data_IF_386706600327
#
_entry.id   IF_386706600327
#
_cell.length_a   1.000
_cell.length_b   1.000
_cell.length_c   1.000
_cell.angle_alpha   90.00
_cell.angle_beta   90.00
_cell.angle_gamma   90.00
#
_symmetry.space_group_name_H-M   'P 1'
#
loop_
_entity.id
_entity.type
_entity.pdbx_description
1 polymer ?
#
# COMPACT_ATOMS: atom_id res chain seq x y z
N UNK A 1 51.79 -13.75 11.62
CA UNK A 1 50.77 -13.56 10.95
C UNK A 1 49.79 -12.79 11.84
N UNK A 2 49.31 -11.89 11.64
CA UNK A 2 47.63 -10.96 12.14
C UNK A 2 47.23 -10.41 10.71
N UNK A 3 46.14 -11.62 10.33
CA UNK A 3 45.46 -10.74 9.44
C UNK A 3 44.56 -9.98 10.05
N UNK A 4 44.23 -8.84 10.02
CA UNK A 4 43.29 -7.58 10.26
C UNK A 4 41.90 -7.49 8.79
N UNK A 5 40.90 -8.22 9.53
CA UNK A 5 39.56 -8.17 9.02
C UNK A 5 39.09 -6.89 8.99
N UNK A 6 38.65 -6.25 7.52
CA UNK A 6 38.20 -5.03 7.22
C UNK A 6 36.93 -5.28 7.89
N UNK A 7 35.76 -4.65 8.49
CA UNK A 7 34.45 -4.57 8.73
C UNK A 7 33.83 -3.39 7.62
N UNK A 8 33.65 -4.31 7.03
CA UNK A 8 32.72 -3.09 5.93
C UNK A 8 31.26 -2.99 6.57
N UNK A 9 31.48 -1.24 6.98
CA UNK A 9 30.34 0.00 7.82
C UNK A 9 29.33 -0.03 6.46
N UNK A 10 28.41 -0.46 6.15
CA UNK A 10 27.16 -0.48 5.52
C UNK A 10 26.39 1.01 6.20
N UNK A 11 26.55 1.97 5.80
CA UNK A 11 25.81 3.19 6.08
C UNK A 11 24.15 2.86 5.11
N UNK A 12 23.17 2.60 6.32
CA UNK A 12 22.23 2.59 5.65
C UNK A 12 21.56 3.96 5.64
N UNK A 13 21.30 4.41 4.31
CA UNK A 13 20.78 5.93 4.11
C UNK A 13 19.38 5.69 3.72
N UNK A 14 18.78 6.21 4.69
CA UNK A 14 17.41 6.28 5.12
C UNK A 14 16.58 7.27 4.35
N UNK A 15 16.28 6.51 3.35
CA UNK A 15 15.56 7.62 2.36
C UNK A 15 14.69 7.79 3.33
N UNK A 16 13.99 9.56 3.47
CA UNK A 16 12.76 10.21 3.70
C UNK A 16 11.45 9.51 3.30
N UNK A 17 10.61 8.81 4.26
CA UNK A 17 9.43 8.22 3.63
C UNK A 17 8.73 9.36 3.68
N UNK A 18 8.70 10.05 2.51
CA UNK A 18 7.69 11.36 1.92
C UNK A 18 5.84 11.18 2.00
N UNK A 19 5.74 11.66 3.39
CA UNK A 19 4.86 11.79 3.91
C UNK A 19 3.61 12.66 2.94
N UNK A 20 3.05 11.87 1.96
CA UNK A 20 1.87 12.86 1.51
C UNK A 20 0.72 13.19 2.51
N UNK A 21 0.56 14.25 3.40
CA UNK A 21 -0.62 14.75 4.00
C UNK A 21 -1.55 15.60 3.10
N UNK A 22 -2.38 14.93 2.87
CA UNK A 22 -3.81 15.45 2.38
C UNK A 22 -4.94 14.97 2.32
N UNK A 23 -5.25 15.73 3.79
CA UNK A 23 -6.90 15.79 4.31
C UNK A 23 -7.15 17.08 4.33
N UNK A 24 -8.67 17.26 3.52
CA UNK A 24 -9.00 18.08 4.00
C UNK A 24 -10.78 17.93 4.17
N UNK A 25 -11.47 18.40 5.33
CA UNK A 25 -12.68 18.51 6.40
C UNK A 25 -13.74 17.57 4.92
N UNK A 26 -14.31 16.93 5.46
CA UNK A 26 -15.14 16.32 4.61
C UNK A 26 -15.46 15.24 4.57
N UNK A 27 -16.18 13.80 5.53
CA UNK A 27 -15.66 12.54 5.33
C UNK A 27 -14.37 12.49 6.11
N UNK A 28 -14.49 11.30 7.15
CA UNK A 28 -13.54 10.60 8.15
C UNK A 28 -12.22 10.82 7.08
N UNK A 29 -10.98 12.04 7.87
CA UNK A 29 -9.85 11.84 7.26
C UNK A 29 -9.11 10.03 7.09
N UNK A 30 -8.86 9.51 6.50
CA UNK A 30 -7.62 8.80 6.11
C UNK A 30 -6.48 9.63 6.79
N UNK A 31 -5.87 9.04 8.27
CA UNK A 31 -5.12 9.61 8.82
C UNK A 31 -3.37 9.47 8.67
N UNK A 32 -3.37 8.18 7.58
CA UNK A 32 -1.38 8.32 7.13
C UNK A 32 -1.47 7.38 6.20
N UNK A 33 -1.33 7.73 4.87
CA UNK A 33 -1.16 6.96 3.90
C UNK A 33 0.77 6.77 3.91
N UNK A 34 1.41 5.94 3.86
CA UNK A 34 2.78 6.08 3.18
C UNK A 34 3.00 5.60 2.20
N UNK A 35 4.15 6.01 1.18
CA UNK A 35 4.29 5.15 0.03
C UNK A 35 6.35 4.71 0.23
N UNK A 36 6.37 3.31 0.26
CA UNK A 36 7.30 2.85 0.03
C UNK A 36 8.18 2.69 -1.09
N UNK A 37 9.14 3.54 -1.96
CA UNK A 37 9.48 2.93 -2.88
C UNK A 37 9.36 2.05 -3.32
N UNK A 38 9.66 1.16 -4.68
CA UNK A 38 10.52 -0.05 -5.18
C UNK A 38 11.89 -0.17 -4.07
N UNK A 39 12.49 -1.35 -4.30
CA UNK A 39 13.55 -1.36 -3.83
C UNK A 39 14.23 -0.67 -1.98
N UNK A 40 13.07 -0.14 -1.24
CA UNK A 40 12.98 0.50 0.02
C UNK A 40 12.81 -0.46 1.10
N UNK A 41 13.74 -0.84 2.17
CA UNK A 41 13.32 -1.70 3.41
C UNK A 41 11.46 -1.77 3.52
N UNK A 42 11.01 -0.54 3.50
CA UNK A 42 9.76 -0.79 3.87
C UNK A 42 8.55 -1.48 2.44
N UNK A 43 9.14 -1.29 1.37
CA UNK A 43 8.59 -2.20 0.21
C UNK A 43 8.93 -3.30 0.14
N UNK A 44 10.66 -3.50 0.57
CA UNK A 44 10.59 -4.90 0.81
C UNK A 44 9.87 -5.96 1.54
N UNK A 45 9.59 -5.01 3.17
CA UNK A 45 8.68 -5.70 4.04
C UNK A 45 7.34 -5.98 3.43
N UNK A 46 7.30 -7.35 2.95
CA UNK A 46 5.87 -8.11 2.86
C UNK A 46 5.29 -8.04 3.82
N UNK A 47 5.02 -7.13 4.86
CA UNK A 47 4.50 -7.23 5.68
C UNK A 47 3.14 -5.84 5.94
N UNK A 48 2.08 -6.32 6.99
CA UNK A 48 1.17 -5.25 6.95
C UNK A 48 1.15 -5.35 8.30
N UNK A 49 0.51 -3.87 8.83
CA UNK A 49 0.37 -3.62 9.77
C UNK A 49 -0.80 -3.89 10.22
N UNK A 50 -1.31 -4.54 11.43
CA UNK A 50 -2.93 -5.02 12.47
C UNK A 50 -3.95 -3.96 11.66
N UNK A 51 -3.92 -2.75 11.58
CA UNK A 51 -4.83 -1.96 11.46
C UNK A 51 -4.62 -0.76 10.11
N UNK A 52 -4.24 -1.39 9.10
CA UNK A 52 -3.74 -1.09 8.25
C UNK A 52 -4.17 -2.23 6.78
N UNK A 53 -4.19 -1.53 5.46
CA UNK A 53 -4.15 -2.09 4.27
C UNK A 53 -2.89 -1.86 3.70
N UNK A 54 -2.09 -2.69 2.79
CA UNK A 54 -0.71 -2.55 2.45
C UNK A 54 -1.18 -3.04 0.52
N UNK A 55 -0.55 -2.68 -0.19
CA UNK A 55 -0.92 -2.84 -1.79
C UNK A 55 0.43 -2.38 -2.33
N UNK A 56 1.00 -3.33 -3.29
CA UNK A 56 1.97 -2.86 -3.93
C UNK A 56 1.16 -2.46 -5.41
N UNK A 57 2.26 -2.35 -6.68
CA UNK A 57 2.25 -2.24 -8.06
C UNK A 57 2.78 -3.41 -8.52
N UNK A 58 3.63 -4.39 -8.13
CA UNK A 58 3.63 -5.65 -8.83
C UNK A 58 3.32 -6.56 -8.02
N UNK A 59 3.61 -8.30 -8.46
CA UNK A 59 3.19 -9.46 -8.05
C UNK A 59 4.03 -9.19 -6.96
N UNK A 60 3.73 -10.54 -6.08
CA UNK A 60 4.44 -11.53 -4.91
C UNK A 60 4.96 -10.28 -4.03
N UNK A 61 4.08 -9.09 -3.74
CA UNK A 61 4.29 -7.93 -3.31
C UNK A 61 6.01 -7.21 -3.21
N UNK A 62 6.17 -7.11 -4.41
CA UNK A 62 7.16 -6.31 -5.26
C UNK A 62 6.67 -4.92 -5.53
N UNK A 63 7.94 -3.80 -6.03
CA UNK A 63 7.73 -2.92 -6.46
C UNK A 63 7.07 -2.05 -5.70
N UNK A 64 6.80 -0.70 -5.61
CA UNK A 64 6.22 0.66 -4.91
C UNK A 64 4.86 -0.07 -3.90
N UNK A 65 5.04 0.09 -2.87
CA UNK A 65 3.97 -0.61 -1.66
C UNK A 65 3.70 1.33 -1.15
N UNK A 66 1.77 0.96 -1.01
CA UNK A 66 1.18 2.12 -0.40
C UNK A 66 0.63 1.35 0.74
N UNK A 67 1.02 1.99 1.75
CA UNK A 67 0.29 1.61 3.17
C UNK A 67 -0.79 2.67 3.47
N UNK A 68 -2.03 2.25 3.94
CA UNK A 68 -3.18 3.12 4.57
C UNK A 68 -3.66 3.03 5.71
N UNK A 69 -3.81 3.69 6.37
CA UNK A 69 -3.97 3.21 8.08
C UNK A 69 -5.37 4.20 8.07
N UNK A 70 -6.03 3.80 9.14
CA UNK A 70 -7.04 4.15 9.49
C UNK A 70 -8.20 4.54 8.54
N UNK A 71 -8.47 3.40 7.69
CA UNK A 71 -9.00 3.48 6.46
C UNK A 71 -10.52 3.53 7.20
N UNK A 72 -11.09 4.96 6.96
CA UNK A 72 -13.04 5.08 7.59
C UNK A 72 -13.62 3.96 6.87
N UNK A 73 -14.77 3.59 7.42
CA UNK A 73 -15.03 2.18 7.20
C UNK A 73 -16.27 2.72 6.08
N UNK A 74 -16.35 3.83 5.40
CA UNK A 74 -17.33 4.07 4.14
C UNK A 74 -16.89 4.49 3.08
N UNK A 75 -15.81 5.19 2.66
CA UNK A 75 -15.00 5.42 1.07
C UNK A 75 -13.92 6.25 1.23
N UNK A 76 -12.76 5.73 1.28
CA UNK A 76 -11.59 6.34 1.02
C UNK A 76 -10.95 6.99 -0.66
N UNK A 77 -10.58 7.35 -1.04
CA UNK A 77 -10.03 7.75 -2.34
C UNK A 77 -8.72 8.54 -2.20
N UNK A 78 -7.86 8.69 -3.26
CA UNK A 78 -6.96 9.63 -3.52
C UNK A 78 -7.39 10.53 -3.92
N UNK A 79 -6.50 12.08 -3.27
CA UNK A 79 -7.03 13.32 -3.65
C UNK A 79 -6.51 13.60 -5.26
N UNK A 80 -7.15 14.30 -5.82
CA UNK A 80 -6.69 14.50 -7.20
C UNK A 80 -6.56 13.29 -8.65
N UNK A 81 -7.74 12.41 -8.13
CA UNK A 81 -7.62 11.13 -9.12
C UNK A 81 -6.22 10.62 -9.07
N UNK A 82 -5.47 10.31 -8.21
CA UNK A 82 -4.01 9.43 -8.53
C UNK A 82 -5.01 8.04 -8.45
N UNK A 83 -4.33 7.20 -9.02
CA UNK A 83 -4.22 5.54 -9.74
C UNK A 83 -3.15 5.16 -9.07
N UNK A 84 -3.23 3.65 -8.61
CA UNK A 84 -2.39 3.40 -7.86
C UNK A 84 -2.69 1.99 -8.73
N UNK A 85 -2.00 1.11 -9.28
CA UNK A 85 -2.13 0.07 -10.15
C UNK A 85 -1.85 -0.86 -8.66
N UNK A 86 -2.60 -1.74 -8.14
CA UNK A 86 -2.36 -2.88 -7.45
C UNK A 86 -2.82 -4.01 -8.07
N UNK A 87 -1.53 -4.90 -7.81
CA UNK A 87 -0.95 -5.80 -8.05
C UNK A 87 -0.64 -7.34 -7.30
N UNK A 88 -0.46 -6.56 -6.02
CA UNK A 88 -0.55 -7.81 -4.91
C UNK A 88 -1.01 -6.62 -3.52
N UNK A 89 -1.50 -7.41 -2.95
CA UNK A 89 -1.95 -6.84 -1.36
C UNK A 89 -1.88 -7.76 -0.14
N UNK A 90 -1.73 -6.83 1.06
CA UNK A 90 -2.18 -7.46 2.15
C UNK A 90 -2.99 -7.04 3.09
N UNK A 91 -4.35 -7.30 3.69
CA UNK A 91 -4.95 -6.68 4.55
C UNK A 91 -4.33 -7.25 6.15
N UNK A 92 -4.46 -6.07 6.74
CA UNK A 92 -4.22 -6.42 8.24
C UNK A 92 -5.34 -7.16 9.04
N UNK A 93 -5.22 -8.01 10.34
CA UNK A 93 -5.50 -8.48 10.94
C UNK A 93 -7.65 -7.81 11.61
N UNK A 94 -6.97 -6.61 11.54
CA UNK A 94 -8.47 -5.51 11.76
C UNK A 94 -9.16 -4.73 10.62
N UNK A 95 -8.22 -5.22 9.42
CA UNK A 95 -9.01 -4.39 8.17
C UNK A 95 -9.31 -5.08 7.15
N UNK A 96 -10.23 -5.22 6.28
CA UNK A 96 -10.57 -5.55 5.20
C UNK A 96 -10.83 -4.69 3.94
N UNK A 97 -11.26 -4.97 2.68
CA UNK A 97 -11.39 -4.30 1.72
C UNK A 97 -12.98 -4.94 1.27
N UNK A 98 -13.66 -4.14 1.29
CA UNK A 98 -15.10 -4.67 0.54
C UNK A 98 -15.21 -4.60 -0.88
N UNK A 99 -13.97 -3.77 -1.44
CA UNK A 99 -14.02 -3.12 -3.12
C UNK A 99 -12.89 -2.17 -3.28
N UNK A 100 -11.95 -2.33 -3.75
CA UNK A 100 -11.09 -1.16 -4.70
C UNK A 100 -12.29 -0.62 -6.12
N UNK A 101 -11.73 0.52 -6.87
CA UNK A 101 -12.73 1.15 -7.08
C UNK A 101 -11.99 1.99 -8.03
N UNK A 102 -12.44 1.73 -9.41
CA UNK A 102 -11.37 2.55 -10.26
C UNK A 102 -11.70 4.22 -10.87
N UNK A 103 -12.74 4.61 -10.02
CA UNK A 103 -13.27 6.24 -9.70
C UNK A 103 -13.22 6.41 -8.35
N UNK A 104 -12.99 8.21 -8.36
CA UNK A 104 -12.97 8.57 -7.19
C UNK A 104 -14.63 8.08 -6.10
N UNK A 105 -15.13 8.66 -5.12
CA UNK A 105 -16.25 8.47 -4.26
C UNK A 105 -16.81 6.67 -4.38
N UNK A 106 -15.75 5.70 -4.82
CA UNK A 106 -15.78 4.48 -4.52
C UNK A 106 -17.18 4.21 -5.53
N UNK A 107 -16.48 4.82 -7.27
CA UNK A 107 -17.91 4.49 -8.16
C UNK A 107 -16.69 3.84 -9.32
N UNK A 108 -17.39 3.36 -10.30
CA UNK A 108 -16.83 2.41 -11.13
C UNK A 108 -16.79 1.36 -10.84
N UNK A 109 -15.81 0.41 -11.63
CA UNK A 109 -15.55 -1.21 -11.86
C UNK A 109 -15.06 -1.41 -10.12
N UNK A 110 -15.47 -2.54 -9.91
CA UNK A 110 -15.55 -3.24 -8.67
C UNK A 110 -14.21 -4.34 -8.95
N UNK A 111 -13.37 -4.02 -7.81
CA UNK A 111 -12.61 -5.44 -7.14
C UNK A 111 -13.46 -6.55 -6.83
N UNK A 112 -13.38 -7.60 -6.84
CA UNK A 112 -13.32 -8.76 -5.56
C UNK A 112 -13.11 -8.37 -4.41
N UNK A 113 -13.84 -8.56 -3.28
CA UNK A 113 -13.52 -7.73 -1.92
C UNK A 113 -12.47 -9.00 -0.97
N UNK A 114 -11.74 -8.41 -0.30
CA UNK A 114 -10.48 -8.94 0.49
C UNK A 114 -10.80 -9.00 1.81
N UNK A 115 -11.18 -10.01 2.42
CA UNK A 115 -11.24 -10.56 4.05
C UNK A 115 -9.97 -10.20 4.95
N UNK A 116 -10.19 -9.82 5.74
CA UNK A 116 -9.35 -9.28 7.17
C UNK A 116 -8.17 -10.19 7.01
N UNK A 117 -6.94 -9.94 7.86
CA UNK A 117 -5.47 -11.14 7.45
C UNK A 117 -5.26 -11.88 6.19
N UNK A 118 -5.95 -11.31 4.99
CA UNK A 118 -5.27 -11.83 3.45
C UNK A 118 -4.37 -11.30 3.07
N UNK A 119 -3.24 -12.67 2.57
CA UNK A 119 -2.18 -12.30 1.81
C UNK A 119 -2.76 -12.04 0.24
N UNK A 120 -2.66 -11.69 -0.64
CA UNK A 120 -2.61 -12.01 -1.79
C UNK A 120 -1.67 -11.93 -2.46
N UNK A 121 -0.56 -12.73 -3.42
CA UNK A 121 0.08 -12.34 -4.17
C UNK A 121 -0.19 -12.08 -5.89
N UNK A 122 -1.06 -12.01 -6.05
CA UNK A 122 -1.72 -11.62 -7.57
C UNK A 122 -3.28 -11.74 -7.28
N UNK A 123 -3.53 -10.32 -7.55
CA UNK A 123 -4.56 -9.92 -7.82
C UNK A 123 -5.85 -10.24 -8.86
N UNK A 124 -5.19 -10.54 -10.20
CA UNK A 124 -5.48 -11.33 -11.26
C UNK A 124 -5.90 -10.40 -12.04
N UNK A 125 -5.37 -9.58 -12.25
CA UNK A 125 -5.90 -8.07 -13.67
C UNK A 125 -4.97 -7.52 -14.20
N UNK A 126 -3.42 -9.13 -14.43
CA UNK A 126 -2.68 -9.37 -15.49
C UNK A 126 -1.50 -7.88 -15.02
N UNK A 127 -1.34 -7.22 -16.71
CA UNK A 127 -0.67 -6.47 -16.60
C UNK A 127 -0.33 -5.43 -16.26
N UNK A 128 -1.53 -4.67 -15.64
CA UNK A 128 -1.72 -3.29 -15.82
C UNK A 128 -2.49 -3.51 -14.20
N UNK A 129 -2.64 -4.39 -13.18
CA UNK A 129 -3.40 -4.39 -12.16
C UNK A 129 -4.64 -4.04 -12.08
N UNK A 130 -4.78 -3.63 -11.01
CA UNK A 130 -6.31 -3.24 -10.70
C UNK A 130 -6.20 -1.69 -10.68
N UNK A 131 -6.61 -1.02 -10.86
CA UNK A 131 -6.61 -0.10 -11.26
C UNK A 131 -7.34 1.26 -10.09
N UNK A 132 -6.42 1.37 -9.00
CA UNK A 132 -7.11 1.68 -7.88
C UNK A 132 -7.45 3.14 -7.88
N UNK A 133 -8.38 3.69 -7.55
CA UNK A 133 -8.40 5.17 -7.39
C UNK A 133 -9.50 5.63 -5.65
N UNK A 134 -10.33 4.59 -5.81
CA UNK A 134 -10.89 4.36 -4.30
C UNK A 134 -10.96 2.98 -3.58
N UNK A 135 -11.11 2.97 -2.81
CA UNK A 135 -11.86 1.61 -2.32
C UNK A 135 -12.62 1.88 -0.63
N UNK A 136 -13.16 0.40 -0.33
CA UNK A 136 -14.33 0.72 0.92
C UNK A 136 -13.89 -0.77 1.52
#
# INVERSE_FOLDING_TARGET
MRMMTRAAFVTLVSAPALTLALATPGNAAVSQITVAPAGSVGALAASCPANAVCMWNGVNFRGTKITVRNVPGTCWHYTKGYRFPVKSLITGRDRAISSMRAKINCRGTASVSYRKNVRVPDVGYGKYGFPMVSFR
#
